data_IF_801031360645
#
_entry.id   IF_801031360645
#
_cell.length_a   1.000
_cell.length_b   1.000
_cell.length_c   1.000
_cell.angle_alpha   90.00
_cell.angle_beta   90.00
_cell.angle_gamma   90.00
#
_symmetry.space_group_name_H-M   'P 1'
#
loop_
_entity.id
_entity.type
_entity.pdbx_description
1 polymer ?
#
# COMPACT_ATOMS: atom_id res chain seq x y z
N UNK A 1 -9.67 -11.64 -14.62
CA UNK A 1 -9.85 -12.05 -16.12
C UNK A 1 -9.69 -11.51 -16.46
N UNK A 2 -8.58 -10.95 -18.08
CA UNK A 2 -9.36 -10.12 -18.71
C UNK A 2 -9.89 -10.66 -19.58
N UNK A 3 -10.56 -11.82 -19.43
CA UNK A 3 -11.18 -12.46 -20.57
C UNK A 3 -13.33 -11.89 -20.13
N UNK A 4 -13.14 -11.58 -19.48
CA UNK A 4 -14.07 -10.95 -18.86
C UNK A 4 -15.07 -9.86 -17.57
N UNK A 5 -15.39 -9.43 -17.84
CA UNK A 5 -16.02 -7.51 -17.05
C UNK A 5 -16.52 -8.39 -15.54
N UNK A 6 -16.42 -9.71 -15.15
CA UNK A 6 -17.44 -10.07 -13.69
C UNK A 6 -16.06 -9.74 -12.94
N UNK A 7 -16.22 -9.72 -11.22
CA UNK A 7 -15.90 -9.68 -10.26
C UNK A 7 -16.76 -10.70 -9.77
N UNK A 8 -16.05 -11.84 -8.96
CA UNK A 8 -16.53 -12.72 -8.19
C UNK A 8 -15.99 -13.53 -6.84
N UNK A 9 -16.44 -13.86 -5.77
CA UNK A 9 -15.68 -13.84 -4.61
C UNK A 9 -15.25 -15.65 -4.64
N UNK A 10 -14.21 -15.71 -4.25
CA UNK A 10 -13.69 -17.37 -4.00
C UNK A 10 -14.24 -17.48 -2.10
N UNK A 11 -15.27 -18.52 -1.77
CA UNK A 11 -15.54 -18.96 -0.69
C UNK A 11 -15.18 -20.21 -0.57
N UNK A 12 -14.53 -20.36 1.11
CA UNK A 12 -14.27 -21.35 1.30
C UNK A 12 -15.10 -22.62 1.11
N UNK A 13 -15.38 -23.72 0.94
CA UNK A 13 -15.94 -24.82 1.11
C UNK A 13 -15.96 -25.27 2.27
N UNK A 14 -15.27 -25.52 3.06
CA UNK A 14 -14.67 -26.08 4.38
C UNK A 14 -13.61 -25.34 4.86
N UNK A 15 -13.15 -25.77 6.42
CA UNK A 15 -12.18 -24.77 6.90
C UNK A 15 -10.79 -25.40 6.24
N UNK A 16 -9.76 -24.60 6.36
CA UNK A 16 -8.53 -25.18 6.03
C UNK A 16 -8.03 -26.56 6.58
N UNK A 17 -7.72 -27.29 5.88
CA UNK A 17 -7.84 -28.86 6.25
C UNK A 17 -5.89 -28.91 7.31
N UNK A 18 -6.04 -29.92 8.27
CA UNK A 18 -4.59 -29.50 8.79
C UNK A 18 -4.19 -28.52 9.31
N UNK A 19 -2.95 -27.85 9.26
CA UNK A 19 -2.50 -26.55 10.07
C UNK A 19 -2.40 -26.05 8.76
N UNK A 20 -2.80 -25.92 7.22
CA UNK A 20 -3.12 -25.04 5.41
C UNK A 20 -3.89 -23.45 6.49
N UNK A 21 -2.94 -22.73 6.31
CA UNK A 21 -3.69 -21.60 6.15
C UNK A 21 -4.38 -20.65 5.15
N UNK A 22 -5.15 -19.36 5.10
CA UNK A 22 -4.92 -18.67 3.97
C UNK A 22 -3.57 -17.98 3.49
N UNK A 23 -2.70 -17.19 2.20
CA UNK A 23 -1.99 -16.48 2.05
C UNK A 23 -2.32 -15.41 3.01
N UNK A 24 -3.54 -14.88 3.35
CA UNK A 24 -3.85 -13.52 4.09
C UNK A 24 -3.27 -13.86 5.68
N UNK A 25 -4.04 -15.22 6.15
CA UNK A 25 -3.70 -15.40 7.57
C UNK A 25 -2.16 -15.66 7.88
N UNK A 26 -1.01 -16.23 6.58
CA UNK A 26 -0.11 -16.38 6.82
C UNK A 26 1.04 -15.46 6.96
N UNK A 27 0.39 -14.50 6.31
CA UNK A 27 0.72 -12.89 6.40
C UNK A 27 1.05 -12.15 7.48
N UNK A 28 -0.46 -12.44 7.98
CA UNK A 28 -0.98 -11.99 9.17
C UNK A 28 0.00 -12.56 10.08
N UNK A 29 -0.15 -14.11 10.87
CA UNK A 29 0.85 -14.65 11.24
C UNK A 29 2.62 -14.21 11.47
N UNK A 30 3.24 -13.88 10.28
CA UNK A 30 4.27 -14.15 10.19
C UNK A 30 4.40 -12.22 10.64
N UNK A 31 3.18 -11.01 10.16
CA UNK A 31 3.39 -9.94 11.02
C UNK A 31 3.31 -9.67 12.12
N UNK A 32 3.25 -10.77 12.77
CA UNK A 32 2.85 -10.46 14.28
C UNK A 32 4.34 -11.34 14.61
N UNK A 33 5.18 -12.55 14.60
CA UNK A 33 5.75 -12.60 15.13
C UNK A 33 7.28 -11.60 14.65
N UNK A 34 7.41 -11.06 13.48
CA UNK A 34 7.67 -10.28 12.98
C UNK A 34 8.08 -9.47 14.31
N UNK A 35 7.25 -7.92 14.27
CA UNK A 35 6.83 -6.96 15.00
C UNK A 35 7.19 -6.99 16.17
N UNK A 36 7.12 -8.53 16.74
CA UNK A 36 7.46 -8.77 18.45
C UNK A 36 9.12 -8.83 18.41
N UNK A 37 9.75 -9.28 17.32
CA UNK A 37 11.39 -9.27 17.28
C UNK A 37 11.89 -8.09 17.07
N UNK A 38 11.21 -7.12 15.87
CA UNK A 38 11.48 -6.20 15.58
C UNK A 38 11.68 -5.03 16.41
N UNK A 39 10.71 -4.93 17.41
CA UNK A 39 10.26 -4.07 18.56
C UNK A 39 11.74 -4.09 19.76
N UNK A 40 12.79 -5.07 19.53
CA UNK A 40 13.59 -4.85 20.30
C UNK A 40 15.05 -4.75 19.27
N UNK A 41 14.79 -5.30 18.35
CA UNK A 41 16.18 -4.76 17.28
C UNK A 41 15.80 -3.75 16.41
N UNK A 42 14.77 -3.10 16.13
CA UNK A 42 14.73 -2.12 14.75
C UNK A 42 13.73 -0.77 15.75
N UNK A 43 12.66 -1.22 15.75
CA UNK A 43 11.67 0.05 16.16
C UNK A 43 11.56 0.74 15.32
N UNK A 44 11.61 1.66 15.47
CA UNK A 44 11.25 3.19 14.11
C UNK A 44 13.22 3.42 13.67
N UNK A 45 12.94 3.51 12.20
CA UNK A 45 13.84 3.74 11.58
C UNK A 45 13.47 4.55 10.30
N UNK A 46 14.44 5.29 9.90
CA UNK A 46 13.97 6.11 8.80
C UNK A 46 15.30 5.41 7.77
N UNK A 47 14.49 5.24 6.50
CA UNK A 47 14.83 4.57 5.24
C UNK A 47 15.17 5.71 3.97
N UNK A 48 16.14 5.47 3.26
CA UNK A 48 16.69 5.92 1.99
C UNK A 48 16.13 5.09 0.66
N UNK A 49 14.77 5.56 0.10
CA UNK A 49 14.54 4.41 -1.30
C UNK A 49 15.22 5.20 -1.92
N UNK A 50 15.72 4.86 -3.32
CA UNK A 50 16.22 4.97 -4.78
C UNK A 50 14.88 4.85 -5.12
N UNK A 51 13.83 6.04 -5.65
CA UNK A 51 12.98 5.34 -6.60
C UNK A 51 12.68 6.33 -8.34
N UNK A 52 12.75 4.92 -8.94
CA UNK A 52 12.88 5.33 -10.66
C UNK A 52 11.69 6.51 -10.97
N UNK A 53 12.32 7.16 -11.83
CA UNK A 53 11.06 7.98 -12.59
C UNK A 53 9.78 7.61 -13.36
N UNK A 54 8.96 7.49 -12.96
CA UNK A 54 7.42 6.93 -13.24
C UNK A 54 7.16 7.71 -14.12
N UNK A 55 6.25 6.31 -14.75
CA UNK A 55 5.38 6.74 -16.38
C UNK A 55 4.20 7.04 -15.85
N UNK A 56 3.16 7.83 -16.04
CA UNK A 56 1.67 8.69 -15.44
C UNK A 56 1.96 9.79 -14.68
N UNK A 57 3.21 10.06 -14.40
CA UNK A 57 3.88 11.54 -13.27
C UNK A 57 4.23 12.12 -14.23
N UNK A 58 4.63 13.60 -13.95
CA UNK A 58 6.08 14.32 -14.55
C UNK A 58 6.97 13.93 -15.02
N UNK A 59 7.47 12.65 -13.91
CA UNK A 59 9.02 12.08 -14.04
C UNK A 59 8.88 11.56 -15.38
N UNK A 60 8.24 10.88 -16.14
CA UNK A 60 8.46 10.62 -17.68
C UNK A 60 8.84 11.53 -18.79
N UNK A 61 8.80 13.18 -18.26
CA UNK A 61 9.41 14.17 -19.25
C UNK A 61 10.43 14.37 -18.97
N UNK A 62 11.17 13.74 -18.22
CA UNK A 62 12.22 14.40 -17.72
C UNK A 62 13.69 14.05 -19.21
N UNK A 63 13.37 13.37 -19.84
CA UNK A 63 14.62 12.91 -21.07
C UNK A 63 14.20 13.75 -21.75
N UNK A 64 13.54 14.78 -22.07
CA UNK A 64 13.21 15.64 -23.42
C UNK A 64 13.61 15.20 -24.85
N UNK A 65 13.35 15.08 -26.15
CA UNK A 65 13.48 14.69 -26.84
C UNK A 65 14.26 13.50 -27.21
N UNK A 66 13.81 12.52 -26.79
CA UNK A 66 15.29 11.02 -26.35
C UNK A 66 16.35 11.08 -26.07
N UNK A 67 16.74 12.26 -25.80
CA UNK A 67 18.51 12.29 -25.36
C UNK A 67 18.86 12.24 -23.96
N UNK A 68 19.47 10.69 -24.04
CA UNK A 68 20.04 9.93 -22.98
C UNK A 68 21.62 10.46 -22.14
N UNK A 69 21.28 11.29 -21.18
CA UNK A 69 23.05 11.60 -20.28
C UNK A 69 22.87 10.98 -19.66
N UNK A 70 24.06 10.05 -19.06
CA UNK A 70 24.88 9.77 -17.82
C UNK A 70 25.58 10.66 -17.42
N UNK A 71 24.92 10.84 -16.04
CA UNK A 71 25.51 11.37 -14.47
C UNK A 71 26.88 10.60 -14.34
N UNK A 72 27.11 9.85 -13.90
CA UNK A 72 27.95 8.87 -13.88
C UNK A 72 29.72 8.80 -14.57
N UNK A 73 29.22 9.20 -16.03
CA UNK A 73 30.04 9.75 -17.13
C UNK A 73 30.57 10.99 -16.99
N UNK A 74 29.52 12.01 -15.94
CA UNK A 74 30.26 13.67 -16.66
C UNK A 74 29.39 13.98 -17.74
N UNK A 75 28.76 13.47 -18.40
CA UNK A 75 27.51 14.17 -19.38
C UNK A 75 26.55 15.22 -18.61
N UNK A 76 26.19 14.97 -17.44
CA UNK A 76 25.21 15.68 -16.56
C UNK A 76 25.22 15.81 -15.38
N UNK A 77 24.67 16.69 -14.81
CA UNK A 77 24.30 16.66 -13.18
C UNK A 77 23.45 15.92 -12.33
N UNK A 78 23.94 14.87 -11.28
CA UNK A 78 23.23 14.03 -10.85
C UNK A 78 22.13 14.77 -10.37
N UNK A 79 20.69 15.13 -10.18
CA UNK A 79 19.87 15.60 -10.04
C UNK A 79 18.61 14.63 -9.72
N UNK A 80 18.59 14.54 -8.45
CA UNK A 80 17.19 13.26 -8.13
C UNK A 80 15.77 13.61 -8.58
N UNK A 81 15.28 12.59 -9.24
CA UNK A 81 14.05 13.05 -10.13
C UNK A 81 14.20 13.29 -11.68
N UNK A 82 15.09 13.79 -12.15
CA UNK A 82 15.67 14.31 -13.00
C UNK A 82 16.22 13.31 -14.23
N UNK A 83 17.86 13.21 -13.35
CA UNK A 83 18.91 12.43 -14.36
C UNK A 83 19.11 11.26 -13.44
N UNK A 84 18.74 11.39 -12.26
CA UNK A 84 19.02 10.44 -11.76
C UNK A 84 18.05 9.74 -10.71
N UNK A 85 17.43 8.09 -9.79
CA UNK A 85 16.20 7.77 -9.24
C UNK A 85 15.91 9.36 -8.37
N UNK A 86 14.75 9.84 -8.09
CA UNK A 86 14.32 9.84 -6.86
C UNK A 86 15.34 9.69 -5.84
N UNK A 87 15.96 9.95 -4.46
CA UNK A 87 15.83 9.72 -3.00
C UNK A 87 14.88 10.01 -2.10
N UNK A 88 13.69 9.17 -1.56
CA UNK A 88 13.01 9.37 -0.67
C UNK A 88 13.08 8.77 0.66
N UNK A 89 13.13 9.70 1.91
CA UNK A 89 12.98 9.34 3.21
C UNK A 89 12.01 8.66 3.38
N UNK A 90 11.06 7.65 3.79
CA UNK A 90 10.58 6.90 4.80
C UNK A 90 11.05 6.32 5.89
N UNK A 91 9.73 6.85 7.18
CA UNK A 91 9.82 6.52 8.20
C UNK A 91 9.47 5.21 8.67
N UNK A 92 10.24 4.17 8.87
CA UNK A 92 9.15 2.65 9.07
C UNK A 92 9.03 2.48 10.67
N UNK A 93 8.26 2.46 11.47
CA UNK A 93 8.10 1.59 12.66
C UNK A 93 7.47 -0.14 12.33
N UNK A 94 9.03 -0.55 12.34
CA UNK A 94 8.96 -2.03 12.36
C UNK A 94 7.78 -2.92 13.55
N UNK A 95 8.10 -2.07 14.72
CA UNK A 95 7.26 -3.10 16.41
C UNK A 95 5.59 -2.68 15.66
N UNK A 96 5.65 -1.95 14.58
CA UNK A 96 3.77 -1.95 14.43
C UNK A 96 3.09 -2.21 13.04
N UNK A 97 4.12 -3.15 12.84
CA UNK A 97 3.56 -3.82 11.37
C UNK A 97 2.50 -4.73 11.32
N UNK A 98 2.26 -5.66 12.43
CA UNK A 98 1.26 -6.36 12.92
C UNK A 98 0.24 -5.71 12.60
N UNK A 99 0.04 -4.51 13.90
CA UNK A 99 -0.99 -3.36 13.40
C UNK A 99 -1.75 -2.60 12.33
N UNK A 100 -0.07 -2.28 11.81
CA UNK A 100 -0.56 -1.42 10.19
C UNK A 100 -1.12 -2.42 8.91
N UNK A 101 -0.66 -3.45 8.97
CA UNK A 101 -1.32 -4.47 7.93
C UNK A 101 -2.97 -5.26 7.98
N UNK A 102 -3.06 -4.21 9.49
CA UNK A 102 -4.96 -4.82 9.68
C UNK A 102 -5.35 -4.00 9.91
N UNK A 103 -5.23 -2.71 9.45
CA UNK A 103 -5.57 -1.32 9.06
C UNK A 103 -5.40 -0.89 7.88
N UNK A 104 -6.67 0.27 7.35
CA UNK A 104 -6.10 1.27 6.31
C UNK A 104 -5.86 2.34 6.77
N UNK A 105 -4.47 2.45 6.24
CA UNK A 105 -3.96 3.61 6.44
C UNK A 105 -4.00 5.23 6.37
N UNK A 106 -3.66 5.91 7.08
CA UNK A 106 -3.93 7.03 7.31
C UNK A 106 -4.00 7.88 6.07
N UNK A 107 -2.76 7.89 5.11
CA UNK A 107 -2.34 8.36 3.74
C UNK A 107 -3.71 8.50 2.76
N UNK A 108 -4.58 8.00 3.52
CA UNK A 108 -5.56 8.45 1.93
C UNK A 108 -6.64 9.61 2.11
N UNK A 109 -6.64 9.81 3.94
CA UNK A 109 -7.07 11.11 3.86
C UNK A 109 -6.37 12.39 3.98
N UNK A 110 -5.07 12.14 3.25
CA UNK A 110 -4.29 13.15 3.19
C UNK A 110 -3.92 13.06 1.31
N UNK A 111 -3.29 12.20 1.57
CA UNK A 111 -2.89 12.07 0.07
C UNK A 111 -4.10 11.47 -1.33
N UNK A 112 -5.45 10.60 -0.99
CA UNK A 112 -5.74 10.28 -1.38
C UNK A 112 -5.52 8.76 -2.26
N UNK A 113 -5.92 8.19 -3.23
CA UNK A 113 -5.29 7.31 -4.14
C UNK A 113 -5.11 8.04 -5.68
N UNK A 114 -4.32 7.07 -6.09
CA UNK A 114 -3.89 7.99 -7.59
C UNK A 114 -4.02 6.68 -8.15
N UNK A 115 -4.14 6.37 -9.29
CA UNK A 115 -4.38 5.75 -10.64
C UNK A 115 -4.23 6.14 -12.06
N UNK A 116 -3.21 5.60 -12.84
CA UNK A 116 -2.78 6.77 -14.12
C UNK A 116 -2.89 8.34 -13.92
N UNK A 117 -2.03 8.60 -13.30
CA UNK A 117 -1.86 10.16 -13.06
C UNK A 117 -2.85 11.16 -12.57
N UNK A 118 -4.14 10.27 -12.18
CA UNK A 118 -5.38 10.39 -11.81
C UNK A 118 -5.31 10.43 -10.33
N UNK A 119 -5.48 11.55 -9.59
CA UNK A 119 -5.84 11.15 -8.02
C UNK A 119 -6.94 11.36 -7.43
N UNK A 120 -7.84 10.95 -6.51
CA UNK A 120 -8.94 10.95 -5.99
C UNK A 120 -8.91 10.72 -4.53
N UNK A 121 -9.96 11.65 -4.11
CA UNK A 121 -9.74 11.15 -2.59
C UNK A 121 -11.13 10.52 -1.72
N UNK A 122 -11.00 9.50 -1.56
CA UNK A 122 -12.18 8.49 -0.76
C UNK A 122 -12.69 8.83 0.26
N UNK A 123 -12.71 9.82 0.74
CA UNK A 123 -13.04 10.22 2.45
C UNK A 123 -14.16 9.18 2.74
N UNK A 124 -15.54 9.36 2.03
CA UNK A 124 -16.75 8.69 2.41
C UNK A 124 -16.31 7.30 2.32
N UNK A 125 -16.00 6.88 1.47
CA UNK A 125 -15.49 5.31 1.67
C UNK A 125 -15.09 4.79 2.23
N UNK A 126 -13.66 5.56 2.95
CA UNK A 126 -13.22 5.47 4.48
C UNK A 126 -13.72 5.50 5.79
N UNK A 127 -15.00 6.19 5.35
CA UNK A 127 -15.75 6.23 6.16
C UNK A 127 -16.82 4.67 6.21
N UNK A 128 -17.34 4.69 5.18
CA UNK A 128 -18.57 3.69 4.92
C UNK A 128 -17.47 1.99 5.59
N UNK A 129 -16.47 1.91 5.04
CA UNK A 129 -15.35 1.35 5.57
C UNK A 129 -15.43 0.75 6.95
N UNK A 130 -15.33 2.01 7.91
CA UNK A 130 -15.10 2.07 9.00
C UNK A 130 -16.69 1.56 10.01
N UNK A 131 -18.02 1.67 8.92
CA UNK A 131 -19.11 1.06 9.39
C UNK A 131 -19.27 -0.41 9.32
N UNK A 132 -18.89 -0.75 7.86
CA UNK A 132 -18.53 -1.93 7.33
C UNK A 132 -18.01 -3.21 7.88
N UNK A 133 -16.62 -2.57 8.34
CA UNK A 133 -15.19 -3.89 8.53
C UNK A 133 -15.37 -3.20 9.98
N UNK A 134 -15.98 -2.41 10.66
CA UNK A 134 -15.49 -2.03 11.81
C UNK A 134 -14.07 -1.19 12.08
N UNK A 135 -14.09 -0.01 13.30
CA UNK A 135 -12.42 0.20 13.61
C UNK A 135 -11.62 -0.84 14.57
N UNK A 136 -10.47 -0.68 14.11
CA UNK A 136 -9.32 -0.86 14.99
C UNK A 136 -9.37 -0.03 16.24
N UNK A 137 -9.36 -0.57 17.60
CA UNK A 137 -9.81 -0.13 18.91
C UNK A 137 -8.57 0.72 19.36
N UNK A 138 -6.94 0.45 19.26
CA UNK A 138 -5.80 0.59 19.36
C UNK A 138 -4.58 0.21 18.94
N UNK A 139 -3.83 1.13 19.39
CA UNK A 139 -2.42 0.71 18.51
C UNK A 139 -2.13 1.42 17.17
N UNK A 140 -1.35 1.39 16.32
CA UNK A 140 -0.89 2.41 15.29
C UNK A 140 -2.29 2.66 14.52
N UNK A 141 -3.23 1.81 14.24
CA UNK A 141 -4.10 1.47 13.32
C UNK A 141 -5.79 2.22 14.05
N UNK A 142 -5.39 2.99 15.45
CA UNK A 142 -6.57 3.11 16.31
C UNK A 142 -7.70 4.11 15.25
N UNK A 143 -8.97 3.68 15.35
CA UNK A 143 -9.94 4.86 14.89
C UNK A 143 -10.05 4.22 13.13
N UNK A 144 -9.27 3.64 12.85
CA UNK A 144 -9.05 3.51 11.28
C UNK A 144 -9.95 1.90 10.72
N UNK A 145 -10.59 2.22 9.67
CA UNK A 145 -11.27 0.32 8.87
C UNK A 145 -10.36 -0.30 9.47
N UNK A 146 -11.03 -1.61 9.73
CA UNK A 146 -10.53 -2.72 10.32
C UNK A 146 -9.66 -3.59 9.13
N UNK A 147 -8.97 -4.35 8.62
CA UNK A 147 -8.46 -5.19 7.88
C UNK A 147 -7.72 -6.75 8.67
N UNK A 148 -8.89 -6.76 9.85
CA UNK A 148 -8.39 -7.95 10.53
C UNK A 148 -8.43 -9.38 9.91
N UNK A 149 -9.22 -9.46 8.61
CA UNK A 149 -9.70 -10.27 8.07
C UNK A 149 -9.38 -10.23 6.99
N UNK A 150 -9.58 -11.44 5.99
CA UNK A 150 -9.21 -11.39 3.97
C UNK A 150 -10.61 -11.02 3.88
N UNK A 151 -11.79 -10.65 4.42
CA UNK A 151 -12.98 -10.41 4.18
C UNK A 151 -13.29 -9.03 4.16
N UNK A 152 -12.39 -8.46 5.11
CA UNK A 152 -12.37 -7.03 5.24
C UNK A 152 -11.43 -6.48 4.09
N UNK A 153 -10.30 -6.63 3.57
CA UNK A 153 -9.33 -6.60 3.00
C UNK A 153 -10.27 -6.39 1.70
N UNK A 154 -10.85 -7.41 1.44
CA UNK A 154 -12.05 -7.60 0.02
C UNK A 154 -12.63 -6.41 0.22
N UNK A 155 -13.54 -6.48 1.23
CA UNK A 155 -14.36 -5.17 1.00
C UNK A 155 -13.62 -3.46 0.98
N UNK A 156 -12.49 -3.35 1.27
CA UNK A 156 -11.61 -2.65 1.35
C UNK A 156 -11.24 -2.32 -0.52
N UNK A 157 -10.93 -2.78 -1.00
CA UNK A 157 -10.80 -2.96 -2.46
C UNK A 157 -11.68 -2.99 -3.19
N UNK A 158 -12.99 -3.44 -2.98
CA UNK A 158 -14.22 -3.11 -3.95
C UNK A 158 -14.93 -1.70 -3.34
N UNK A 159 -14.29 -1.37 -2.01
CA UNK A 159 -14.77 0.34 -1.85
C UNK A 159 -13.92 1.18 -2.30
N UNK A 160 -12.76 0.83 -2.43
CA UNK A 160 -11.47 1.92 -2.50
C UNK A 160 -11.23 1.55 -4.59
N UNK A 161 -11.60 0.71 -4.96
CA UNK A 161 -11.12 0.76 -6.67
C UNK A 161 -12.50 1.29 -7.53
N UNK A 162 -11.65 2.13 -8.45
CA UNK A 162 -13.03 3.21 -9.39
C UNK A 162 -13.72 1.93 -10.50
N UNK A 163 -13.01 0.29 -10.68
CA UNK A 163 -14.04 -0.07 -11.10
C UNK A 163 -15.07 -1.27 -10.45
N UNK A 164 -15.21 -0.91 -9.13
CA UNK A 164 -16.14 -1.78 -8.22
C UNK A 164 -16.88 -0.58 -7.17
N UNK A 165 -16.68 1.14 -7.12
CA UNK A 165 -17.63 1.63 -6.55
C UNK A 165 -17.64 2.79 -7.86
N UNK A 166 -18.75 3.74 -8.33
CA UNK A 166 -18.78 4.37 -8.86
C UNK A 166 -19.16 5.85 -9.17
N UNK A 167 -18.69 6.09 -7.46
CA UNK A 167 -18.87 7.67 -6.58
C UNK A 167 -17.15 8.25 -7.41
#
# INVERSE_FOLDING_TARGET
TDMHPFVHAFTPAIAPPWQSRTDYDTFLGIADRFSELAAEHLGTRTDVLAVPLQHDTPDELAQPGGVVRDWRAGECEPVPGRTMPKLVVVERDYAAVAQKIRAVGPLLDTLGTTTKGVTVHPDREVEELRHRCGTVREGAGAGRPSLATASDMCEAILALSGTTNGR
#
